data_IF_742710799100
#
_entry.id   IF_742710799100
#
_cell.length_a   1.000
_cell.length_b   1.000
_cell.length_c   1.000
_cell.angle_alpha   90.00
_cell.angle_beta   90.00
_cell.angle_gamma   90.00
#
_symmetry.space_group_name_H-M   'P 1'
#
loop_
_entity.id
_entity.type
_entity.pdbx_description
1 polymer ?
#
# COMPACT_ATOMS: atom_id res chain seq x y z
N UNK A 1 -14.58 -5.92 -20.35
CA UNK A 1 -14.93 -6.71 -21.03
C UNK A 1 -16.67 -5.73 -21.40
N UNK A 2 -17.37 -6.25 -22.54
CA UNK A 2 -18.38 -5.76 -22.87
C UNK A 2 -19.45 -6.41 -22.45
N UNK A 3 -19.52 -8.34 -22.00
CA UNK A 3 -20.55 -8.98 -21.11
C UNK A 3 -19.81 -9.86 -20.41
N UNK A 4 -20.23 -10.85 -19.71
CA UNK A 4 -19.65 -11.70 -18.67
C UNK A 4 -19.89 -13.54 -19.85
N UNK A 5 -19.43 -14.22 -18.94
CA UNK A 5 -20.01 -15.44 -19.62
C UNK A 5 -20.13 -16.84 -18.43
N UNK A 6 -20.69 -18.12 -18.75
CA UNK A 6 -20.62 -19.02 -17.89
C UNK A 6 -19.45 -20.05 -18.13
N UNK A 7 -18.88 -20.56 -17.21
CA UNK A 7 -17.87 -20.99 -17.10
C UNK A 7 -17.83 -22.21 -16.17
N UNK A 8 -17.91 -23.78 -16.57
CA UNK A 8 -18.15 -25.03 -16.24
C UNK A 8 -16.85 -25.35 -15.69
N UNK A 9 -16.42 -26.19 -14.60
CA UNK A 9 -15.35 -26.68 -14.49
C UNK A 9 -15.40 -28.25 -14.75
N UNK A 10 -16.43 -28.68 -14.28
CA UNK A 10 -17.12 -30.31 -14.25
C UNK A 10 -17.50 -30.22 -15.57
N UNK A 11 -17.10 -31.75 -15.80
CA UNK A 11 -18.25 -32.09 -16.71
C UNK A 11 -20.00 -31.93 -16.78
N UNK A 12 -20.46 -31.66 -18.39
CA UNK A 12 -21.63 -31.45 -18.30
C UNK A 12 -22.27 -32.71 -18.50
N UNK A 13 -23.52 -32.13 -17.50
CA UNK A 13 -24.65 -33.59 -17.63
C UNK A 13 -25.50 -33.38 -18.47
N UNK A 14 -26.35 -34.23 -18.92
CA UNK A 14 -27.95 -34.00 -19.48
C UNK A 14 -28.27 -33.24 -19.14
N UNK A 15 -29.15 -32.81 -18.16
CA UNK A 15 -29.53 -31.94 -17.29
C UNK A 15 -28.83 -30.48 -17.45
N UNK A 16 -27.80 -30.17 -17.78
CA UNK A 16 -27.15 -28.96 -18.20
C UNK A 16 -28.02 -28.85 -19.59
N UNK A 17 -28.40 -29.41 -20.31
CA UNK A 17 -28.28 -29.21 -21.59
C UNK A 17 -30.56 -28.94 -21.67
N UNK A 18 -30.49 -28.37 -22.52
CA UNK A 18 -32.01 -27.77 -23.06
C UNK A 18 -32.34 -28.86 -24.30
N UNK A 19 -32.75 -29.78 -24.65
CA UNK A 19 -33.44 -30.28 -25.90
C UNK A 19 -34.24 -29.70 -26.47
N UNK A 20 -34.43 -28.54 -26.92
CA UNK A 20 -35.40 -27.82 -27.66
C UNK A 20 -35.55 -27.41 -29.33
N UNK A 21 -36.30 -27.73 -29.84
CA UNK A 21 -36.48 -27.20 -31.33
C UNK A 21 -37.38 -26.41 -31.45
N UNK A 22 -37.12 -25.01 -32.28
CA UNK A 22 -37.90 -24.22 -31.91
C UNK A 22 -38.43 -24.38 -34.06
N UNK A 23 -39.61 -23.78 -34.27
CA UNK A 23 -39.98 -23.72 -35.26
C UNK A 23 -40.45 -22.11 -35.58
N UNK A 24 -40.00 -21.37 -36.89
CA UNK A 24 -39.94 -20.44 -37.21
C UNK A 24 -38.74 -20.17 -38.23
N UNK A 25 -38.43 -18.84 -38.42
CA UNK A 25 -37.53 -18.46 -39.12
C UNK A 25 -36.36 -17.98 -38.74
N UNK A 26 -35.45 -19.24 -38.16
CA UNK A 26 -34.34 -19.28 -37.67
C UNK A 26 -33.30 -18.61 -38.35
N UNK A 27 -32.37 -17.37 -37.47
CA UNK A 27 -31.30 -16.39 -38.43
C UNK A 27 -29.98 -16.81 -37.71
N UNK A 28 -30.75 -17.01 -35.95
CA UNK A 28 -29.02 -17.81 -35.64
C UNK A 28 -29.31 -18.29 -34.32
N UNK A 29 -28.92 -19.80 -34.54
CA UNK A 29 -28.35 -20.72 -32.70
C UNK A 29 -27.31 -20.57 -32.32
N UNK A 30 -26.94 -20.22 -30.79
CA UNK A 30 -25.92 -20.44 -30.07
C UNK A 30 -26.75 -21.37 -28.98
N UNK A 31 -25.41 -21.77 -28.10
CA UNK A 31 -25.50 -22.58 -26.74
C UNK A 31 -26.58 -22.12 -25.73
N UNK A 32 -26.47 -20.20 -25.99
CA UNK A 32 -27.46 -19.53 -24.97
C UNK A 32 -28.12 -18.64 -25.58
N UNK A 33 -28.37 -18.70 -26.74
CA UNK A 33 -29.69 -18.25 -27.35
C UNK A 33 -30.35 -18.52 -29.21
N UNK A 34 -31.45 -18.57 -29.04
CA UNK A 34 -31.76 -18.84 -30.91
C UNK A 34 -32.26 -17.24 -31.02
N UNK A 35 -32.02 -16.88 -32.27
CA UNK A 35 -32.59 -15.46 -32.54
C UNK A 35 -33.67 -16.12 -34.08
N UNK A 36 -34.41 -15.13 -34.32
CA UNK A 36 -35.22 -15.67 -35.22
C UNK A 36 -36.50 -14.73 -35.04
N UNK A 37 -37.70 -15.25 -36.11
CA UNK A 37 -38.87 -14.56 -36.34
C UNK A 37 -40.16 -15.96 -36.40
N UNK A 38 -41.33 -15.30 -35.88
CA UNK A 38 -42.01 -16.17 -35.43
C UNK A 38 -42.01 -17.63 -34.88
N UNK A 39 -40.64 -17.61 -33.72
CA UNK A 39 -40.27 -18.24 -32.86
C UNK A 39 -41.45 -19.26 -32.02
N UNK A 40 -41.39 -20.89 -32.43
CA UNK A 40 -41.83 -21.09 -31.57
C UNK A 40 -41.51 -21.31 -29.66
N UNK A 41 -42.27 -21.92 -28.98
CA UNK A 41 -41.18 -21.67 -27.28
C UNK A 41 -42.08 -22.80 -26.71
N UNK A 42 -41.19 -23.13 -25.14
CA UNK A 42 -41.84 -24.42 -24.25
C UNK A 42 -41.41 -23.51 -23.04
N UNK A 43 -41.40 -24.32 -21.89
CA UNK A 43 -41.26 -24.32 -20.88
C UNK A 43 -39.54 -24.04 -20.18
N UNK A 44 -38.82 -24.48 -21.07
CA UNK A 44 -37.45 -24.92 -21.02
C UNK A 44 -36.70 -23.63 -21.60
N UNK A 45 -37.43 -22.69 -21.87
CA UNK A 45 -37.02 -21.04 -22.78
C UNK A 45 -37.75 -20.39 -22.44
N UNK A 46 -36.95 -19.01 -22.81
CA UNK A 46 -37.65 -17.76 -22.24
C UNK A 46 -37.39 -17.00 -23.72
N UNK A 47 -38.69 -16.61 -23.87
CA UNK A 47 -39.24 -15.66 -25.11
C UNK A 47 -39.06 -14.37 -24.86
N UNK A 48 -38.61 -13.48 -25.80
CA UNK A 48 -38.22 -11.82 -25.70
C UNK A 48 -38.46 -11.86 -26.98
N UNK A 49 -38.87 -10.41 -27.07
CA UNK A 49 -39.37 -9.64 -28.50
C UNK A 49 -38.41 -8.57 -28.57
N UNK A 50 -38.37 -8.34 -29.73
CA UNK A 50 -37.53 -7.48 -30.04
C UNK A 50 -37.58 -6.05 -29.78
N UNK A 51 -38.85 -5.64 -29.77
CA UNK A 51 -39.41 -3.95 -28.43
C UNK A 51 -39.18 -4.44 -27.46
N UNK A 52 -39.32 -6.00 -26.27
CA UNK A 52 -38.98 -5.74 -25.08
C UNK A 52 -37.31 -5.73 -24.95
N UNK A 53 -36.66 -5.99 -26.11
CA UNK A 53 -35.02 -5.38 -25.82
C UNK A 53 -34.48 -4.26 -26.47
N UNK A 54 -35.35 -3.26 -26.85
CA UNK A 54 -35.02 -2.17 -27.47
C UNK A 54 -34.75 -1.96 -28.87
N UNK A 55 -34.96 -3.11 -29.79
CA UNK A 55 -35.07 -3.52 -31.18
C UNK A 55 -35.87 -2.69 -31.85
N UNK A 56 -35.99 -2.28 -33.28
CA UNK A 56 -37.47 -1.67 -33.54
C UNK A 56 -37.72 -2.77 -35.13
N UNK A 57 -37.78 -4.12 -35.04
CA UNK A 57 -37.84 -4.91 -35.68
C UNK A 57 -38.84 -6.14 -34.80
N UNK A 58 -39.08 -6.98 -36.20
CA UNK A 58 -39.73 -8.47 -35.07
C UNK A 58 -38.95 -9.14 -34.69
N UNK A 59 -37.62 -9.23 -34.56
CA UNK A 59 -36.74 -10.31 -34.16
C UNK A 59 -37.24 -10.67 -32.41
N UNK A 60 -36.87 -11.68 -32.35
CA UNK A 60 -37.51 -12.87 -31.44
C UNK A 60 -36.04 -12.86 -30.81
N UNK A 61 -35.91 -13.51 -29.53
CA UNK A 61 -34.88 -14.12 -29.08
C UNK A 61 -35.45 -15.54 -28.08
N UNK A 62 -34.91 -16.54 -28.03
CA UNK A 62 -35.62 -17.40 -26.97
C UNK A 62 -34.03 -17.68 -26.66
N UNK A 63 -34.28 -17.70 -25.10
CA UNK A 63 -32.69 -17.93 -24.28
C UNK A 63 -32.77 -19.14 -23.13
N UNK A 64 -32.49 -20.02 -23.01
CA UNK A 64 -32.86 -21.37 -22.15
C UNK A 64 -32.79 -20.67 -20.48
N UNK A 65 -33.41 -21.23 -19.87
CA UNK A 65 -33.70 -21.06 -17.91
C UNK A 65 -32.37 -21.15 -17.79
N UNK A 66 -32.17 -20.16 -16.58
CA UNK A 66 -31.14 -20.61 -15.71
C UNK A 66 -29.53 -20.48 -16.60
N UNK A 67 -28.81 -21.32 -16.38
CA UNK A 67 -27.53 -21.62 -16.81
C UNK A 67 -27.39 -22.66 -17.91
N UNK A 68 -28.42 -23.21 -18.18
CA UNK A 68 -28.80 -24.57 -19.61
C UNK A 68 -28.56 -24.08 -20.43
N UNK A 69 -27.94 -24.50 -21.45
CA UNK A 69 -27.52 -24.70 -23.16
C UNK A 69 -28.11 -25.60 -23.75
N UNK A 70 -28.59 -24.68 -25.16
CA UNK A 70 -28.41 -25.61 -25.80
C UNK A 70 -28.23 -26.61 -26.42
N UNK A 71 -28.28 -27.79 -26.96
CA UNK A 71 -27.93 -29.00 -27.38
C UNK A 71 -27.50 -28.70 -28.79
N UNK A 72 -26.39 -28.18 -29.19
CA UNK A 72 -25.86 -28.09 -30.20
C UNK A 72 -24.59 -28.84 -30.48
N UNK A 73 -24.55 -29.71 -31.47
CA UNK A 73 -23.33 -30.75 -31.87
C UNK A 73 -22.10 -29.73 -31.65
N UNK A 74 -20.67 -30.56 -31.54
CA UNK A 74 -19.68 -29.73 -31.38
C UNK A 74 -19.12 -29.48 -29.55
N UNK A 75 -17.73 -29.07 -29.91
CA UNK A 75 -16.60 -28.56 -28.56
C UNK A 75 -17.38 -26.99 -28.22
N UNK A 76 -16.88 -26.93 -26.95
CA UNK A 76 -17.01 -25.45 -26.39
C UNK A 76 -18.37 -25.49 -25.46
N UNK A 77 -19.23 -26.25 -25.02
CA UNK A 77 -20.39 -26.38 -24.02
C UNK A 77 -19.40 -25.66 -22.91
N UNK A 78 -18.91 -25.76 -22.15
CA UNK A 78 -17.93 -25.07 -20.78
C UNK A 78 -17.63 -24.00 -20.88
N UNK A 79 -17.61 -23.25 -22.11
CA UNK A 79 -17.42 -21.74 -22.09
C UNK A 79 -18.54 -21.14 -23.35
N UNK A 80 -19.81 -20.47 -21.93
CA UNK A 80 -20.30 -20.08 -23.40
C UNK A 80 -21.04 -18.75 -22.90
N UNK A 81 -21.64 -17.71 -24.03
CA UNK A 81 -22.21 -16.52 -23.48
C UNK A 81 -23.18 -16.26 -24.46
N UNK A 82 -23.44 -15.33 -24.50
CA UNK A 82 -25.40 -14.37 -24.86
C UNK A 82 -26.55 -15.08 -24.29
N UNK A 83 -26.40 -15.89 -22.57
CA UNK A 83 -27.73 -15.81 -22.57
C UNK A 83 -28.24 -14.63 -20.93
N UNK A 84 -29.40 -14.96 -20.24
CA UNK A 84 -29.64 -14.07 -19.09
C UNK A 84 -29.20 -14.23 -18.19
N UNK A 85 -28.18 -15.18 -17.44
CA UNK A 85 -27.96 -15.42 -16.14
C UNK A 85 -27.04 -14.29 -15.91
N UNK A 86 -26.89 -14.32 -14.54
CA UNK A 86 -26.16 -13.00 -13.68
C UNK A 86 -24.95 -13.13 -14.46
N UNK A 87 -24.15 -14.59 -14.32
CA UNK A 87 -22.76 -13.96 -14.92
C UNK A 87 -22.44 -13.86 -16.13
N UNK A 88 -23.50 -13.92 -17.52
CA UNK A 88 -23.38 -13.70 -18.73
C UNK A 88 -23.97 -11.83 -18.64
N UNK A 89 -24.64 -11.38 -17.61
CA UNK A 89 -25.03 -9.92 -17.67
C UNK A 89 -24.16 -8.96 -16.70
N UNK A 90 -23.37 -9.56 -15.46
CA UNK A 90 -22.96 -8.51 -14.52
C UNK A 90 -21.57 -9.18 -15.06
N UNK A 91 -20.86 -8.00 -15.11
CA UNK A 91 -19.29 -7.58 -15.40
C UNK A 91 -18.85 -7.29 -14.09
N UNK A 92 -17.50 -7.53 -13.53
CA UNK A 92 -16.95 -6.69 -12.71
C UNK A 92 -16.41 -5.28 -13.09
N UNK A 93 -16.45 -4.52 -12.41
CA UNK A 93 -15.75 -3.23 -12.52
C UNK A 93 -14.53 -3.08 -11.32
N UNK A 94 -13.57 -2.91 -11.55
CA UNK A 94 -12.63 -2.85 -10.94
C UNK A 94 -11.83 -1.45 -11.21
N UNK A 95 -12.36 -0.57 -10.26
CA UNK A 95 -11.39 0.49 -9.63
C UNK A 95 -10.25 0.68 -8.56
N UNK A 96 -9.15 0.62 -9.34
CA UNK A 96 -7.70 0.71 -9.09
C UNK A 96 -7.59 1.95 -8.75
N UNK A 97 -7.34 2.50 -7.09
CA UNK A 97 -6.41 4.05 -6.83
C UNK A 97 -5.10 3.37 -6.81
N UNK A 98 -4.16 3.77 -7.00
CA UNK A 98 -2.61 3.12 -6.40
C UNK A 98 -2.42 4.52 -5.10
N UNK A 99 -3.12 4.63 -4.13
CA UNK A 99 -2.07 4.84 -3.11
C UNK A 99 -0.73 5.41 -3.13
N UNK A 100 -0.12 6.83 -3.28
CA UNK A 100 1.05 6.67 -3.42
C UNK A 100 2.31 7.07 -1.87
N UNK A 101 1.60 6.27 -1.63
CA UNK A 101 2.32 5.50 -0.48
C UNK A 101 3.27 4.73 -0.88
N UNK A 102 4.80 5.08 -0.93
CA UNK A 102 5.73 3.95 -1.36
C UNK A 102 6.10 3.30 0.12
N UNK A 103 6.33 1.98 -0.36
CA UNK A 103 5.93 0.72 0.27
C UNK A 103 7.46 0.51 0.98
N UNK A 104 8.38 1.02 0.39
CA UNK A 104 9.87 1.64 0.87
C UNK A 104 9.71 2.78 1.49
N UNK A 105 9.94 2.42 3.00
CA UNK A 105 10.68 3.42 4.03
C UNK A 105 11.84 3.33 4.51
N UNK A 106 12.40 4.31 4.86
CA UNK A 106 14.09 4.71 5.94
C UNK A 106 13.66 3.76 7.27
N UNK A 107 14.75 3.50 7.73
CA UNK A 107 15.07 3.06 9.05
C UNK A 107 14.60 4.54 9.80
N UNK A 108 13.36 3.17 11.18
CA UNK A 108 13.30 4.43 12.51
C UNK A 108 14.55 4.24 13.13
N UNK A 109 15.23 5.48 13.69
CA UNK A 109 16.01 5.41 14.76
C UNK A 109 15.70 5.91 16.33
N UNK A 110 15.85 5.23 17.34
CA UNK A 110 15.31 5.62 18.49
C UNK A 110 16.52 6.44 19.10
N UNK A 111 17.07 6.68 20.61
CA UNK A 111 17.24 7.55 21.08
C UNK A 111 17.80 7.39 22.71
N UNK A 112 18.51 7.09 23.22
CA UNK A 112 18.66 6.46 24.43
C UNK A 112 19.73 7.09 24.88
N UNK A 113 19.70 8.07 26.18
CA UNK A 113 20.80 8.69 27.03
C UNK A 113 20.61 7.95 28.73
N UNK A 114 21.92 7.84 29.18
CA UNK A 114 22.00 7.28 30.78
C UNK A 114 20.69 8.52 31.68
N UNK A 115 20.52 9.56 31.11
CA UNK A 115 20.32 10.61 31.75
C UNK A 115 19.70 11.95 30.69
N UNK A 116 18.08 12.18 31.57
CA UNK A 116 18.15 14.04 30.31
C UNK A 116 18.62 15.41 31.38
N UNK A 117 19.63 14.81 31.91
CA UNK A 117 20.43 15.94 32.66
C UNK A 117 22.03 15.86 32.69
N UNK A 118 22.40 17.04 31.64
CA UNK A 118 23.84 17.00 30.87
C UNK A 118 24.67 17.24 31.84
N UNK A 119 25.30 16.86 33.05
CA UNK A 119 26.15 17.39 34.05
C UNK A 119 27.69 17.38 33.99
N UNK A 120 28.55 17.12 32.41
CA UNK A 120 29.70 17.38 32.21
C UNK A 120 29.80 17.91 30.92
N UNK A 121 31.01 18.55 30.36
CA UNK A 121 31.16 19.09 29.33
C UNK A 121 31.03 18.11 28.18
N UNK A 122 30.95 16.42 28.45
CA UNK A 122 30.75 15.67 27.62
C UNK A 122 29.31 14.87 28.05
N UNK A 123 28.61 13.99 26.66
CA UNK A 123 27.61 13.37 26.85
C UNK A 123 27.73 12.05 26.11
N UNK A 124 27.22 11.00 26.52
CA UNK A 124 26.98 10.14 26.01
C UNK A 124 25.54 9.91 25.30
N UNK A 125 25.46 9.76 24.13
CA UNK A 125 23.89 9.21 23.48
C UNK A 125 24.21 8.33 22.39
N UNK A 126 22.98 7.18 23.02
CA UNK A 126 22.58 5.76 22.66
C UNK A 126 22.02 6.01 20.89
N UNK A 127 22.27 5.39 20.21
CA UNK A 127 21.65 6.19 18.86
C UNK A 127 21.07 4.39 18.31
N UNK A 128 19.85 4.08 18.02
CA UNK A 128 18.96 2.95 18.13
C UNK A 128 18.62 2.28 16.29
N UNK A 129 19.48 1.89 15.42
CA UNK A 129 18.12 1.82 14.60
C UNK A 129 17.47 0.50 14.56
N UNK A 130 16.30 0.43 14.23
CA UNK A 130 15.18 -0.55 14.87
C UNK A 130 15.02 -2.09 13.99
N UNK A 131 14.77 -1.37 12.64
CA UNK A 131 14.84 -2.23 11.78
C UNK A 131 16.20 -2.48 10.92
N UNK A 132 16.64 -3.97 10.61
CA UNK A 132 17.53 -3.92 9.63
C UNK A 132 17.61 -3.28 8.73
N UNK A 133 18.57 -2.93 7.25
CA UNK A 133 17.89 -2.19 6.06
C UNK A 133 17.77 -3.37 5.11
N UNK A 134 16.92 -3.33 4.32
CA UNK A 134 16.36 -4.39 3.43
C UNK A 134 15.84 -4.08 2.05
N UNK A 135 15.22 -5.00 1.15
CA UNK A 135 14.51 -4.19 -0.27
C UNK A 135 13.81 -3.59 0.15
N UNK A 136 12.83 -3.01 0.78
CA UNK A 136 12.00 -2.19 1.79
C UNK A 136 12.01 -1.29 2.58
N UNK A 137 13.09 -1.40 3.29
CA UNK A 137 13.82 -0.83 4.71
C UNK A 137 14.70 0.10 3.95
N UNK A 138 14.82 1.12 3.30
CA UNK A 138 16.09 2.15 3.03
C UNK A 138 17.23 2.46 4.41
N UNK A 139 18.19 2.79 4.05
CA UNK A 139 19.12 3.13 4.93
C UNK A 139 18.88 4.72 5.68
N UNK A 140 19.06 5.38 6.45
CA UNK A 140 19.02 7.03 6.65
C UNK A 140 20.63 7.10 7.52
N UNK A 141 20.69 8.50 6.93
CA UNK A 141 21.57 9.65 7.23
C UNK A 141 21.19 10.71 8.09
N UNK A 142 21.58 10.50 9.21
CA UNK A 142 21.46 11.51 10.63
C UNK A 142 22.71 12.56 10.56
N UNK A 143 22.39 13.90 10.77
CA UNK A 143 23.25 14.88 11.30
C UNK A 143 22.97 15.08 13.15
N UNK A 144 23.11 15.16 14.10
CA UNK A 144 22.98 14.98 14.98
C UNK A 144 23.81 15.83 16.17
N UNK A 145 23.16 17.11 16.63
CA UNK A 145 23.73 17.68 17.81
C UNK A 145 23.09 18.69 18.65
N UNK A 146 23.65 19.07 19.62
CA UNK A 146 22.74 20.03 20.81
C UNK A 146 22.69 21.56 20.18
N UNK A 147 21.48 22.09 20.29
CA UNK A 147 21.61 23.48 19.84
C UNK A 147 20.52 23.90 21.75
N UNK A 148 20.30 25.22 21.17
CA UNK A 148 19.49 26.23 22.59
C UNK A 148 18.34 26.75 21.68
N UNK A 149 17.47 26.91 22.41
CA UNK A 149 15.87 27.17 22.01
C UNK A 149 16.08 28.30 21.02
N UNK A 150 17.20 29.17 20.66
CA UNK A 150 17.18 29.95 19.71
C UNK A 150 17.87 29.51 18.54
N UNK A 151 18.10 28.24 18.60
CA UNK A 151 18.75 27.23 17.59
C UNK A 151 20.05 27.79 17.02
N UNK A 152 20.46 28.09 18.46
CA UNK A 152 22.51 28.54 18.48
C UNK A 152 23.14 26.58 18.90
N UNK A 153 23.68 26.33 18.07
CA UNK A 153 24.64 25.50 17.92
C UNK A 153 26.00 25.43 18.99
N UNK A 154 25.72 24.41 20.09
CA UNK A 154 26.20 24.42 21.60
C UNK A 154 27.12 22.82 21.88
N UNK A 155 26.92 22.02 20.42
CA UNK A 155 27.61 20.55 20.70
C UNK A 155 29.00 20.58 19.46
N UNK A 156 29.45 19.83 19.39
CA UNK A 156 30.30 19.13 18.36
C UNK A 156 29.27 18.23 17.06
N UNK A 157 29.30 17.96 16.52
CA UNK A 157 28.43 17.20 15.14
C UNK A 157 28.26 16.04 14.74
N UNK A 158 27.59 14.81 15.27
CA UNK A 158 27.85 13.62 14.43
C UNK A 158 27.04 13.66 13.23
N UNK A 159 27.91 13.53 12.34
CA UNK A 159 27.26 12.30 11.14
C UNK A 159 26.75 11.09 11.06
N UNK A 160 26.01 10.26 11.32
CA UNK A 160 25.73 9.41 11.82
C UNK A 160 24.79 8.31 10.74
N UNK A 161 25.42 6.99 9.60
CA UNK A 161 24.44 6.44 9.42
C UNK A 161 23.88 5.34 9.59
N UNK A 162 22.63 5.11 9.50
CA UNK A 162 22.01 3.91 9.85
C UNK A 162 21.70 2.64 8.38
N UNK A 163 22.52 1.85 8.61
CA UNK A 163 22.75 1.19 6.99
C UNK A 163 23.15 -0.63 7.74
N UNK A 164 22.80 -0.56 8.79
CA UNK A 164 23.00 -1.87 9.72
C UNK A 164 22.01 -3.11 8.97
N UNK A 165 22.49 -4.27 8.32
CA UNK A 165 21.56 -5.12 7.97
C UNK A 165 21.94 -6.65 9.08
N UNK A 166 22.07 -6.34 10.39
CA UNK A 166 22.32 -7.02 11.46
C UNK A 166 20.83 -7.48 11.89
N UNK A 167 20.82 -8.88 12.03
CA UNK A 167 19.35 -9.07 12.99
C UNK A 167 19.52 -8.85 14.09
N UNK A 168 20.57 -9.32 14.93
CA UNK A 168 20.69 -8.93 16.28
C UNK A 168 20.61 -7.30 16.53
N UNK A 169 19.41 -7.13 17.70
CA UNK A 169 19.22 -5.71 18.00
C UNK A 169 20.25 -4.72 18.24
N UNK A 170 20.97 -5.66 19.49
CA UNK A 170 22.49 -4.99 20.14
C UNK A 170 23.70 -4.20 19.11
N UNK A 171 23.53 -5.45 17.86
CA UNK A 171 24.67 -4.71 16.57
C UNK A 171 24.58 -3.64 15.84
N UNK A 172 23.18 -2.90 15.98
CA UNK A 172 22.41 -2.09 15.26
C UNK A 172 22.45 -1.08 16.30
N UNK A 173 22.85 -0.68 17.07
CA UNK A 173 23.29 0.28 18.72
C UNK A 173 24.68 1.17 18.14
N UNK A 174 24.60 2.56 18.01
CA UNK A 174 25.70 3.48 17.84
C UNK A 174 25.40 4.48 18.93
N UNK A 175 26.55 4.35 19.46
CA UNK A 175 27.13 5.34 20.60
C UNK A 175 27.43 6.18 20.27
N UNK A 176 27.31 7.90 20.77
CA UNK A 176 27.97 8.93 19.79
C UNK A 176 28.36 9.50 21.83
N UNK A 177 29.62 10.37 21.66
CA UNK A 177 30.05 11.07 22.82
C UNK A 177 30.02 12.75 22.27
N UNK A 178 29.31 13.49 22.48
CA UNK A 178 29.32 15.23 21.94
C UNK A 178 29.63 15.51 23.14
N UNK A 179 30.82 16.60 22.90
CA UNK A 179 31.60 17.45 23.26
C UNK A 179 31.24 18.95 23.24
N UNK A 180 30.50 19.42 24.68
CA UNK A 180 30.44 21.17 24.41
C UNK A 180 31.13 21.93 24.49
N UNK A 181 30.05 22.99 23.50
CA UNK A 181 31.14 24.48 23.35
C UNK A 181 31.14 25.10 24.92
N UNK A 182 31.80 26.50 24.91
CA UNK A 182 32.16 27.21 26.12
C UNK A 182 30.66 28.23 26.23
N UNK A 183 30.00 28.16 25.27
CA UNK A 183 28.62 28.18 25.62
C UNK A 183 27.46 27.78 26.08
N UNK A 184 27.87 26.74 26.40
CA UNK A 184 27.20 25.85 27.11
C UNK A 184 27.09 25.85 28.59
N UNK A 185 28.29 26.02 29.29
CA UNK A 185 28.46 27.08 30.93
C UNK A 185 27.31 27.88 31.09
N UNK A 186 26.90 28.96 30.10
CA UNK A 186 25.78 30.05 30.22
C UNK A 186 24.39 29.44 30.41
N UNK A 187 24.17 27.77 29.99
CA UNK A 187 23.07 27.81 29.96
C UNK A 187 22.70 26.76 31.55
N UNK A 188 23.46 26.80 31.90
CA UNK A 188 22.98 26.41 33.71
C UNK A 188 21.48 26.13 34.32
N UNK A 189 21.34 25.33 34.27
CA UNK A 189 19.75 25.17 34.48
C UNK A 189 18.48 25.85 33.59
N UNK A 190 19.04 25.96 31.79
CA UNK A 190 18.33 25.45 30.77
C UNK A 190 18.12 24.90 30.03
N UNK A 191 16.81 24.92 29.57
CA UNK A 191 16.69 23.12 28.38
C UNK A 191 17.39 23.93 27.14
N UNK A 192 17.62 22.57 26.47
CA UNK A 192 18.41 22.54 25.39
C UNK A 192 18.24 20.96 24.60
N UNK A 193 18.44 21.20 23.28
CA UNK A 193 17.80 20.42 22.21
C UNK A 193 18.95 19.36 21.89
N UNK A 194 18.58 18.71 21.63
CA UNK A 194 19.16 17.21 20.50
C UNK A 194 18.49 16.93 19.73
N UNK A 195 18.73 17.55 18.60
CA UNK A 195 18.28 18.01 17.17
C UNK A 195 18.29 16.75 16.34
N UNK A 196 18.15 15.73 15.70
CA UNK A 196 18.53 14.83 14.59
C UNK A 196 17.64 15.41 13.20
N UNK A 197 18.65 15.54 12.63
CA UNK A 197 17.95 16.20 10.97
C UNK A 197 19.05 15.28 9.77
N UNK A 198 17.88 15.33 9.02
CA UNK A 198 18.07 14.24 7.77
C UNK A 198 18.28 15.69 6.48
N UNK A 199 19.43 15.26 5.24
CA UNK A 199 19.31 16.39 4.70
C UNK A 199 17.83 15.70 3.79
N UNK A 200 17.69 16.75 2.94
CA UNK A 200 16.74 17.04 1.95
C UNK A 200 17.06 16.46 0.78
N UNK A 201 16.96 15.24 -0.11
CA UNK A 201 17.23 14.95 -1.28
C UNK A 201 17.34 16.06 -2.29
N UNK A 202 18.53 16.06 -2.87
CA UNK A 202 18.74 17.01 -4.25
C UNK A 202 19.10 18.30 -3.73
N UNK A 203 18.75 18.81 -2.52
CA UNK A 203 19.24 20.55 -1.63
C UNK A 203 20.98 20.19 -0.82
N UNK A 204 20.82 21.21 -0.36
CA UNK A 204 21.92 21.37 0.66
C UNK A 204 21.25 21.70 1.88
N UNK A 205 19.65 21.52 2.61
CA UNK A 205 19.12 21.66 3.39
C UNK A 205 18.83 20.41 4.28
N UNK A 206 18.63 21.02 5.40
CA UNK A 206 18.31 19.97 6.35
C UNK A 206 17.18 19.93 6.63
N UNK A 207 15.90 18.81 7.34
CA UNK A 207 14.81 18.84 7.89
C UNK A 207 14.61 18.15 9.45
N UNK A 208 14.26 18.65 10.29
CA UNK A 208 14.20 17.57 11.39
C UNK A 208 13.08 16.47 11.38
N UNK A 209 14.16 15.81 11.75
CA UNK A 209 14.04 14.27 12.24
C UNK A 209 13.16 14.00 13.33
N UNK A 210 14.05 14.42 14.45
CA UNK A 210 13.48 14.39 15.79
C UNK A 210 14.35 15.10 16.96
N UNK A 211 13.07 15.37 17.54
CA UNK A 211 14.03 16.76 18.55
C UNK A 211 13.89 16.00 20.14
N UNK A 212 14.70 16.18 20.65
CA UNK A 212 14.67 15.85 22.22
C UNK A 212 15.03 16.58 23.47
N UNK A 213 14.60 16.20 24.16
CA UNK A 213 14.99 17.62 25.32
C UNK A 213 15.38 17.16 26.41
N UNK A 214 16.74 18.21 26.68
CA UNK A 214 17.59 17.93 27.84
C UNK A 214 17.64 19.07 29.36
N UNK A 215 18.18 18.97 30.22
CA UNK A 215 18.61 19.78 30.67
C UNK A 215 19.96 20.00 31.20
N UNK A 216 19.99 21.62 30.93
CA UNK A 216 22.09 21.33 30.98
C UNK A 216 22.01 21.76 32.66
N UNK A 217 23.08 21.05 33.32
CA UNK A 217 23.41 21.05 34.72
C UNK A 217 24.66 21.30 34.88
N UNK A 218 25.40 21.90 33.90
CA UNK A 218 26.99 21.71 34.03
C UNK A 218 27.45 23.14 34.81
N UNK A 219 27.69 23.10 36.38
CA UNK A 219 28.25 23.97 37.04
C UNK A 219 29.62 23.83 36.76
N UNK A 220 30.26 24.81 35.67
CA UNK A 220 31.91 25.32 35.82
C UNK A 220 32.15 25.87 37.38
N UNK A 221 32.87 25.38 38.16
CA UNK A 221 33.27 25.80 39.64
C UNK A 221 34.86 26.70 38.77
N UNK A 222 34.62 28.07 39.30
CA UNK A 222 35.50 29.24 38.35
C UNK A 222 35.62 29.40 39.60
N UNK A 223 37.13 27.94 41.03
CA UNK A 223 37.58 28.11 41.64
C UNK A 223 39.17 28.56 41.09
N UNK A 224 39.21 29.27 40.69
CA UNK A 224 40.67 29.44 40.32
C UNK A 224 41.35 31.23 39.66
N UNK A 225 40.53 31.93 41.01
CA UNK A 225 40.85 33.27 40.54
C UNK A 225 41.11 34.07 41.77
N UNK A 226 41.62 33.67 42.56
CA UNK A 226 42.18 33.99 44.06
C UNK A 226 43.50 33.55 44.90
N UNK A 227 44.65 34.27 44.46
CA UNK A 227 45.95 33.81 45.17
C UNK A 227 46.87 35.04 44.56
#
# INVERSE_FOLDING_TARGET
ADHGYLYQHNRLEASDFTDFVTKGEVYKTSRRFILGKNLTTNDSVKKWSGASLGFADDTEALIPKSINRMRIQGAGSRYVHGGSSLQEIVIPVLEINKTRKSDIEQVEVDVSSPSYNITSNTFGVSFYQKNPIGDKVLLRDIKAAFYTADNLLISDVANIKFDSRDTDAAAREQRKTFVFTSEASKLNGQDVFLKLEENIEGTSHFKIYKTITYRMLIAFSSEFDDF
#
